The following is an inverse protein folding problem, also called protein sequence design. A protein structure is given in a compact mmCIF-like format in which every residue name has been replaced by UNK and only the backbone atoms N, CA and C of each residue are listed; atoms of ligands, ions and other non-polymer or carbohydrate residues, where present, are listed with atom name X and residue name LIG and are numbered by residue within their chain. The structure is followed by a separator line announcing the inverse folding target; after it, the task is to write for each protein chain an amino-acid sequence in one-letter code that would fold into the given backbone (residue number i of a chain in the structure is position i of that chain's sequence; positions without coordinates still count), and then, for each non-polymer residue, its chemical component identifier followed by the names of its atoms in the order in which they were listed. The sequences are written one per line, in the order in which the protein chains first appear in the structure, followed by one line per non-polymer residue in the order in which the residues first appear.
data_IF_664013451342
#
_entry.id   IF_664013451342
#
_cell.length_a   1.000
_cell.length_b   1.000
_cell.length_c   1.000
_cell.angle_alpha   90.00
_cell.angle_beta   90.00
_cell.angle_gamma   90.00
#
_symmetry.space_group_name_H-M   'P 1'
#
loop_
_entity.id
_entity.type
_entity.pdbx_description
1 polymer ?
#
# COMPACT_ATOMS: atom_id res chain seq x y z
N UNK A 1 -28.50 -6.39 13.59
CA UNK A 1 -27.29 -6.59 14.67
C UNK A 1 -26.19 -6.48 13.29
N UNK A 2 -25.35 -6.19 14.20
CA UNK A 2 -23.87 -5.72 13.89
C UNK A 2 -23.09 -6.49 14.80
N UNK A 3 -21.87 -7.42 13.57
CA UNK A 3 -20.76 -7.98 14.54
C UNK A 3 -19.39 -7.34 14.13
N UNK A 4 -19.01 -6.49 15.15
CA UNK A 4 -17.43 -6.08 14.89
C UNK A 4 -16.35 -6.89 14.61
N UNK A 5 -15.75 -7.32 13.74
CA UNK A 5 -14.48 -7.84 13.90
C UNK A 5 -12.97 -7.03 14.49
N UNK A 6 -12.53 -7.61 14.90
CA UNK A 6 -10.98 -7.36 15.24
C UNK A 6 -9.82 -8.03 15.32
N UNK A 7 -9.33 -7.85 14.61
CA UNK A 7 -8.52 -6.58 14.26
C UNK A 7 -8.61 -5.55 12.98
N UNK A 8 -8.95 -6.17 12.16
CA UNK A 8 -9.91 -5.53 10.66
C UNK A 8 -10.61 -4.73 10.97
N UNK A 9 -11.43 -4.21 11.95
CA UNK A 9 -12.26 -3.34 11.91
C UNK A 9 -13.39 -3.88 11.57
N UNK A 10 -13.59 -4.63 10.47
CA UNK A 10 -14.65 -5.08 9.59
C UNK A 10 -16.41 -5.22 10.57
N UNK A 11 -17.50 -4.85 10.04
CA UNK A 11 -18.69 -4.51 10.87
C UNK A 11 -19.43 -5.53 9.60
N UNK A 12 -19.52 -6.34 10.40
CA UNK A 12 -20.63 -7.03 9.50
C UNK A 12 -22.32 -6.66 9.61
N UNK A 13 -23.25 -6.78 8.89
CA UNK A 13 -24.46 -6.44 9.00
C UNK A 13 -24.46 -7.85 9.05
N UNK A 14 -25.74 -8.45 10.06
CA UNK A 14 -26.05 -9.17 10.00
C UNK A 14 -27.89 -9.85 9.61
N UNK A 15 -28.22 -10.63 9.08
CA UNK A 15 -29.41 -11.26 8.45
C UNK A 15 -30.11 -11.85 10.13
N UNK A 16 -31.45 -12.11 10.09
CA UNK A 16 -32.08 -13.19 11.05
C UNK A 16 -31.46 -14.36 10.81
N UNK A 17 -31.02 -14.91 12.00
CA UNK A 17 -30.40 -16.74 11.95
C UNK A 17 -29.21 -16.80 10.85
N UNK A 18 -28.76 -15.77 11.15
CA UNK A 18 -27.67 -15.97 9.72
C UNK A 18 -25.85 -16.37 10.80
N UNK A 19 -25.35 -17.16 10.52
CA UNK A 19 -24.13 -17.43 11.34
C UNK A 19 -22.89 -16.10 11.21
N UNK A 20 -21.94 -15.66 11.88
CA UNK A 20 -20.85 -14.82 11.67
C UNK A 20 -19.92 -15.18 10.43
N UNK A 21 -19.74 -16.70 10.03
CA UNK A 21 -18.89 -16.55 8.85
C UNK A 21 -19.31 -16.73 7.69
N UNK A 22 -21.18 -17.05 7.56
CA UNK A 22 -21.62 -16.66 6.68
C UNK A 22 -22.27 -15.31 6.10
N UNK A 23 -22.43 -14.39 6.97
CA UNK A 23 -22.29 -13.09 6.94
C UNK A 23 -21.30 -12.55 6.31
N UNK A 24 -19.76 -12.46 6.80
CA UNK A 24 -18.59 -12.60 6.65
C UNK A 24 -18.39 -12.68 5.01
N UNK A 25 -18.87 -13.59 4.39
CA UNK A 25 -18.55 -14.36 2.94
C UNK A 25 -19.41 -13.69 2.05
N UNK A 26 -20.71 -13.07 2.66
CA UNK A 26 -21.69 -13.31 2.17
C UNK A 26 -21.59 -11.17 1.40
N UNK A 27 -20.90 -10.90 2.70
CA UNK A 27 -20.25 -9.26 2.51
C UNK A 27 -19.18 -9.37 2.02
N UNK A 28 -18.21 -10.63 1.51
CA UNK A 28 -17.37 -10.38 0.81
C UNK A 28 -15.90 -10.73 1.45
N UNK A 29 -16.15 -11.24 2.59
CA UNK A 29 -14.64 -11.02 3.40
C UNK A 29 -14.09 -12.91 3.38
N UNK A 30 -13.10 -13.00 3.13
CA UNK A 30 -11.97 -13.78 3.19
C UNK A 30 -11.70 -14.31 4.51
N UNK A 31 -12.28 -15.62 5.02
CA UNK A 31 -12.46 -15.85 6.59
C UNK A 31 -11.34 -17.30 6.67
N UNK A 32 -10.80 -17.59 7.93
CA UNK A 32 -10.09 -19.00 8.18
C UNK A 32 -11.77 -19.54 8.17
N UNK A 33 -11.73 -20.46 7.48
CA UNK A 33 -12.54 -21.94 7.23
C UNK A 33 -11.99 -22.89 6.65
N UNK A 34 -12.41 -23.99 7.10
CA UNK A 34 -12.85 -25.17 6.26
C UNK A 34 -14.06 -26.37 6.53
N UNK A 35 -13.89 -26.94 7.80
CA UNK A 35 -15.02 -27.95 7.73
C UNK A 35 -16.63 -27.11 8.01
N UNK A 36 -16.91 -26.18 8.55
CA UNK A 36 -18.56 -25.53 8.58
C UNK A 36 -18.94 -26.31 9.65
N UNK A 37 -18.47 -27.22 10.35
CA UNK A 37 -19.23 -27.83 11.42
C UNK A 37 -18.58 -27.84 12.78
N UNK A 38 -18.01 -26.93 13.00
CA UNK A 38 -16.97 -27.01 14.34
C UNK A 38 -16.16 -27.86 14.57
N UNK A 39 -15.60 -28.61 13.42
CA UNK A 39 -14.72 -30.14 14.23
C UNK A 39 -13.17 -29.94 14.11
N UNK A 40 -12.80 -28.26 12.77
CA UNK A 40 -11.48 -28.15 12.61
C UNK A 40 -10.98 -27.32 13.50
N UNK A 41 -11.31 -26.15 14.03
CA UNK A 41 -11.28 -25.11 14.87
C UNK A 41 -10.53 -24.16 14.11
N UNK A 42 -10.47 -24.11 12.74
CA UNK A 42 -10.07 -22.95 11.87
C UNK A 42 -10.67 -21.56 11.92
N UNK A 43 -12.38 -22.20 12.18
CA UNK A 43 -12.57 -20.63 12.44
C UNK A 43 -12.90 -20.11 13.66
N UNK A 44 -12.04 -20.96 14.34
CA UNK A 44 -12.29 -20.27 16.07
C UNK A 44 -11.98 -19.08 15.44
N UNK A 45 -12.46 -17.83 16.83
CA UNK A 45 -12.39 -16.67 17.60
C UNK A 45 -13.14 -16.48 18.88
N UNK A 46 -12.28 -15.27 19.11
CA UNK A 46 -12.52 -14.34 20.54
C UNK A 46 -13.88 -13.97 20.69
N UNK A 47 -14.87 -14.15 21.63
CA UNK A 47 -16.17 -13.43 21.96
C UNK A 47 -15.68 -12.70 23.07
N UNK A 48 -15.97 -11.23 22.72
CA UNK A 48 -15.13 -10.01 23.17
C UNK A 48 -16.25 -9.53 24.19
N UNK A 49 -17.50 -9.15 23.50
CA UNK A 49 -18.35 -8.66 23.80
C UNK A 49 -19.56 -9.26 22.86
N UNK A 50 -20.95 -9.52 23.42
CA UNK A 50 -22.13 -9.55 23.26
C UNK A 50 -22.42 -11.36 24.08
N UNK A 51 -23.65 -11.57 23.00
CA UNK A 51 -24.08 -12.97 23.33
C UNK A 51 -24.48 -13.72 21.73
N UNK A 52 -23.77 -14.87 21.67
CA UNK A 52 -23.96 -15.80 20.41
C UNK A 52 -24.85 -17.04 20.91
N UNK A 53 -25.86 -17.64 19.98
CA UNK A 53 -26.56 -18.88 19.97
C UNK A 53 -25.21 -19.68 19.35
N UNK A 54 -24.57 -21.13 19.70
CA UNK A 54 -23.42 -21.79 19.43
C UNK A 54 -24.36 -23.30 19.85
N UNK A 55 -24.51 -24.30 18.81
CA UNK A 55 -24.79 -25.54 19.04
C UNK A 55 -25.90 -25.92 19.96
N UNK A 56 -26.54 -25.14 20.17
CA UNK A 56 -27.78 -24.66 21.37
C UNK A 56 -27.70 -24.42 22.57
N UNK A 57 -26.29 -23.82 22.76
CA UNK A 57 -25.54 -23.10 24.11
C UNK A 57 -25.56 -21.47 23.42
N UNK A 58 -25.68 -20.83 24.34
CA UNK A 58 -25.83 -19.18 24.68
C UNK A 58 -24.49 -19.26 25.27
N UNK A 59 -23.04 -18.61 24.71
CA UNK A 59 -22.23 -17.53 25.00
C UNK A 59 -22.23 -16.43 25.40
N UNK A 60 -21.68 -16.20 25.90
CA UNK A 60 -21.32 -14.48 26.28
C UNK A 60 -19.54 -13.67 26.18
N UNK A 61 -18.88 -14.84 26.33
CA UNK A 61 -17.77 -14.55 26.12
C UNK A 61 -16.50 -15.85 25.76
N UNK A 62 -15.27 -15.46 25.32
CA UNK A 62 -14.43 -16.91 24.87
C UNK A 62 -14.65 -17.43 24.43
N UNK A 63 -13.65 -18.76 23.80
CA UNK A 63 -13.90 -19.19 21.96
C UNK A 63 -14.93 -19.25 21.80
N UNK A 64 -15.39 -19.20 20.35
CA UNK A 64 -16.70 -19.28 19.76
C UNK A 64 -15.76 -20.05 18.21
N UNK A 65 -17.27 -20.81 17.68
CA UNK A 65 -16.71 -21.43 16.25
C UNK A 65 -17.61 -20.31 14.86
N UNK A 66 -16.77 -19.86 14.63
CA UNK A 66 -17.28 -18.59 13.37
C UNK A 66 -18.65 -18.91 12.47
N UNK A 67 -18.45 -20.59 12.44
CA UNK A 67 -19.08 -21.28 11.13
C UNK A 67 -20.40 -21.68 12.04
N UNK A 68 -20.78 -21.69 13.50
CA UNK A 68 -21.74 -22.31 14.02
C UNK A 68 -22.17 -21.45 15.30
N UNK A 69 -21.59 -19.70 15.18
CA UNK A 69 -22.02 -18.57 16.19
C UNK A 69 -22.97 -18.11 14.81
N UNK A 70 -24.12 -18.01 16.01
CA UNK A 70 -25.55 -16.57 15.64
C UNK A 70 -25.29 -16.03 16.61
N UNK A 71 -25.02 -14.51 16.21
CA UNK A 71 -25.41 -13.41 16.93
C UNK A 71 -26.75 -13.23 17.68
N UNK A 72 -26.77 -13.17 18.96
CA UNK A 72 -28.49 -12.90 19.38
C UNK A 72 -28.50 -11.05 19.72
N UNK A 73 -27.47 -10.48 19.86
CA UNK A 73 -27.53 -9.03 19.73
C UNK A 73 -26.14 -8.38 19.20
N UNK A 74 -26.31 -7.25 19.20
CA UNK A 74 -24.39 -6.58 18.56
C UNK A 74 -23.44 -7.42 19.63
N UNK A 75 -21.98 -8.21 18.82
CA UNK A 75 -21.11 -8.20 19.13
C UNK A 75 -19.57 -7.64 18.83
N UNK A 76 -18.60 -7.63 19.73
CA UNK A 76 -17.16 -7.89 18.94
C UNK A 76 -16.88 -9.06 19.24
N UNK A 77 -15.93 -9.46 18.00
CA UNK A 77 -15.64 -11.02 17.99
C UNK A 77 -14.00 -10.80 17.56
N UNK A 78 -12.92 -11.42 18.09
CA UNK A 78 -11.38 -11.06 18.06
C UNK A 78 -11.37 -12.00 16.73
N UNK A 79 -11.39 -11.77 15.84
CA UNK A 79 -10.75 -13.07 14.34
C UNK A 79 -9.86 -13.03 13.26
N UNK A 80 -8.72 -13.41 13.93
CA UNK A 80 -7.59 -13.40 13.15
C UNK A 80 -7.85 -13.74 11.48
N UNK A 81 -7.44 -12.91 10.44
CA UNK A 81 -6.83 -13.66 9.51
C UNK A 81 -8.32 -13.38 8.40
N UNK A 82 -9.35 -12.72 9.08
CA UNK A 82 -10.07 -12.08 8.25
C UNK A 82 -9.85 -10.96 7.44
N UNK A 83 -9.64 -11.31 5.85
CA UNK A 83 -9.46 -10.44 5.11
C UNK A 83 -10.58 -9.67 3.93
N UNK A 84 -10.40 -8.23 3.84
CA UNK A 84 -11.11 -7.78 2.88
C UNK A 84 -11.17 -8.23 1.63
N UNK A 85 -12.22 -8.14 0.83
CA UNK A 85 -12.59 -8.46 -0.75
C UNK A 85 -11.04 -7.83 -1.38
N UNK A 86 -10.04 -8.37 -1.83
CA UNK A 86 -8.94 -8.18 -2.50
C UNK A 86 -7.85 -7.49 -1.46
N UNK A 87 -7.78 -7.96 -0.56
CA UNK A 87 -6.78 -7.93 0.80
C UNK A 87 -5.86 -8.85 0.63
N UNK A 88 -4.56 -8.81 0.33
CA UNK A 88 -3.50 -9.82 0.69
C UNK A 88 -2.66 -10.36 2.34
N UNK A 89 -2.92 -11.57 2.74
CA UNK A 89 -2.34 -11.77 3.25
C UNK A 89 -0.61 -11.25 3.64
N UNK A 90 -0.66 -10.84 4.63
CA UNK A 90 1.01 -9.86 5.17
C UNK A 90 1.57 -11.68 5.43
N UNK A 91 2.53 -11.77 4.69
CA UNK A 91 3.61 -12.66 4.83
C UNK A 91 5.28 -12.23 5.21
N UNK A 92 5.78 -13.72 6.14
CA UNK A 92 7.09 -13.18 6.48
C UNK A 92 8.02 -14.43 5.11
N UNK A 93 9.43 -13.39 4.64
CA UNK A 93 9.84 -13.98 3.84
C UNK A 93 11.18 -13.73 3.57
N UNK A 94 12.26 -14.89 3.39
CA UNK A 94 13.36 -15.00 3.22
C UNK A 94 13.82 -14.61 2.13
N UNK A 95 14.36 -13.50 1.52
CA UNK A 95 14.81 -12.78 0.55
C UNK A 95 16.39 -12.93 0.15
N UNK A 96 16.68 -13.02 -1.53
CA UNK A 96 17.92 -12.88 -1.54
C UNK A 96 18.50 -11.66 -1.84
N UNK A 97 19.55 -10.68 -1.22
CA UNK A 97 19.47 -9.44 -2.01
C UNK A 97 20.08 -9.62 -3.01
N UNK A 98 19.66 -9.23 -4.24
CA UNK A 98 20.14 -9.59 -5.25
C UNK A 98 20.89 -8.43 -6.47
N UNK A 99 20.72 -6.74 -5.60
CA UNK A 99 21.12 -5.95 -5.96
C UNK A 99 21.50 -5.10 -4.98
N UNK A 100 22.27 -3.98 -4.96
CA UNK A 100 22.77 -3.03 -3.69
C UNK A 100 23.75 -2.02 -4.41
N UNK A 101 23.24 -1.07 -5.37
CA UNK A 101 23.78 -0.10 -6.26
C UNK A 101 23.41 1.48 -5.94
N UNK A 102 24.35 2.49 -5.78
CA UNK A 102 23.88 3.62 -6.27
C UNK A 102 22.88 4.19 -7.30
N UNK A 103 21.88 4.95 -7.14
CA UNK A 103 21.56 5.77 -8.32
C UNK A 103 21.86 6.83 -8.47
N UNK A 104 22.37 7.64 -8.13
CA UNK A 104 22.78 9.31 -7.50
C UNK A 104 21.66 9.59 -6.87
N UNK A 105 21.56 11.27 -6.17
CA UNK A 105 21.06 11.67 -4.97
C UNK A 105 20.68 10.87 -3.86
N UNK A 106 21.94 10.31 -3.63
CA UNK A 106 21.94 9.75 -2.33
C UNK A 106 21.06 8.75 -1.77
N UNK A 107 20.37 8.33 -3.12
CA UNK A 107 19.66 7.08 -3.53
C UNK A 107 20.15 5.45 -3.53
N UNK A 108 19.68 4.12 -2.82
CA UNK A 108 20.22 2.72 -3.27
C UNK A 108 19.18 2.33 -4.01
N UNK A 109 19.09 1.73 -5.31
CA UNK A 109 18.49 1.18 -5.66
C UNK A 109 19.03 -0.62 -4.74
N UNK A 110 17.63 -1.46 -4.28
CA UNK A 110 17.86 -2.44 -3.61
C UNK A 110 17.11 -3.50 -4.51
N UNK A 111 17.54 -4.55 -5.20
CA UNK A 111 16.83 -5.61 -5.49
C UNK A 111 16.95 -6.65 -4.27
N UNK A 112 15.60 -7.23 -4.20
CA UNK A 112 15.35 -8.83 -3.67
C UNK A 112 14.74 -9.43 -4.30
N UNK A 113 15.52 -10.54 -3.89
CA UNK A 113 14.70 -11.68 -5.14
C UNK A 113 14.22 -13.02 -3.59
N UNK A 114 12.79 -13.18 -3.85
CA UNK A 114 11.83 -13.85 -3.48
C UNK A 114 12.31 -15.69 -3.17
N UNK A 115 11.75 -16.33 -2.11
CA UNK A 115 12.62 -17.88 -2.38
C UNK A 115 11.79 -17.93 -3.40
N UNK A 116 12.32 -19.31 -4.29
CA UNK A 116 11.11 -20.42 -5.23
C UNK A 116 10.40 -20.92 -4.77
N UNK A 117 8.81 -20.71 -5.56
CA UNK A 117 8.18 -21.15 -5.50
C UNK A 117 6.57 -20.30 -5.85
N UNK A 118 5.82 -20.22 -5.56
CA UNK A 118 4.81 -19.08 -6.19
C UNK A 118 5.36 -17.37 -5.71
N UNK A 119 5.05 -16.61 -6.85
CA UNK A 119 5.66 -15.18 -6.69
C UNK A 119 5.04 -14.39 -5.19
N UNK A 120 5.32 -13.96 -4.35
CA UNK A 120 4.57 -12.95 -3.32
C UNK A 120 3.83 -12.46 -4.44
N UNK A 121 2.04 -12.01 -3.83
CA UNK A 121 1.19 -11.53 -4.07
C UNK A 121 0.95 -9.82 -3.20
N UNK A 122 1.03 -9.28 -4.19
CA UNK A 122 0.84 -7.62 -3.49
C UNK A 122 0.13 -6.91 -4.63
N UNK A 123 -0.34 -5.59 -4.13
CA UNK A 123 -0.75 -4.62 -5.74
C UNK A 123 0.17 -3.59 -6.04
N UNK A 124 0.25 -3.06 -6.74
CA UNK A 124 1.25 -1.83 -7.00
C UNK A 124 0.60 -1.23 -5.97
N UNK A 125 1.99 -0.16 -5.96
CA UNK A 125 1.97 0.66 -4.71
C UNK A 125 2.08 0.70 -3.28
N UNK A 126 1.75 -0.93 -2.91
CA UNK A 126 2.08 -1.64 -1.66
C UNK A 126 3.48 -1.11 -1.05
N UNK A 127 3.46 -1.72 0.25
CA UNK A 127 4.99 -1.23 0.91
C UNK A 127 5.31 -3.01 1.47
N UNK A 128 7.02 -3.09 1.97
CA UNK A 128 7.00 -3.71 2.62
C UNK A 128 7.98 -3.47 3.79
N UNK A 129 7.78 -4.21 4.75
CA UNK A 129 8.90 -4.11 5.63
C UNK A 129 10.07 -4.95 5.92
N UNK A 130 11.53 -4.15 6.36
CA UNK A 130 12.81 -4.81 6.26
C UNK A 130 13.16 -4.89 7.72
N UNK A 131 13.17 -6.60 8.22
CA UNK A 131 13.82 -6.89 9.37
C UNK A 131 15.04 -6.38 9.52
N UNK A 132 15.28 -5.54 10.24
CA UNK A 132 17.08 -4.92 10.90
C UNK A 132 17.85 -5.76 11.95
N UNK A 133 18.88 -5.84 11.83
CA UNK A 133 19.59 -6.81 12.54
C UNK A 133 19.41 -6.55 14.19
N UNK A 134 19.22 -5.07 14.22
CA UNK A 134 18.29 -4.83 16.07
C UNK A 134 17.37 -5.06 16.56
N UNK A 135 16.60 -5.85 15.73
CA UNK A 135 14.52 -6.42 15.58
C UNK A 135 14.40 -5.36 15.05
N UNK A 136 14.67 -4.47 14.60
CA UNK A 136 13.70 -3.11 14.53
C UNK A 136 13.20 -3.68 12.94
N UNK A 137 11.86 -2.63 12.23
CA UNK A 137 11.35 -2.60 11.28
C UNK A 137 11.63 -1.27 10.61
N UNK A 138 11.95 -1.47 8.88
CA UNK A 138 11.94 -0.46 7.95
C UNK A 138 11.15 -0.62 7.36
N UNK A 139 9.73 0.34 6.68
CA UNK A 139 8.65 -0.16 5.74
C UNK A 139 9.66 0.54 4.41
N UNK A 140 9.76 0.34 3.17
CA UNK A 140 9.90 0.56 2.23
C UNK A 140 8.97 0.41 1.21
N UNK A 141 8.31 1.40 0.45
CA UNK A 141 7.62 0.91 -1.12
C UNK A 141 8.42 0.83 -2.01
N UNK A 142 7.12 -0.75 -2.32
CA UNK A 142 7.95 -1.71 -3.71
C UNK A 142 8.05 -0.88 -4.71
N UNK A 143 9.01 -0.44 -5.29
CA UNK A 143 9.09 0.20 -6.90
C UNK A 143 8.73 -0.68 -8.04
N UNK A 144 9.08 -2.32 -7.75
CA UNK A 144 8.60 -3.62 -9.10
C UNK A 144 7.12 -3.67 -8.85
N UNK A 145 7.01 -3.47 -9.81
CA UNK A 145 5.41 -3.81 -9.77
C UNK A 145 4.82 -5.58 -10.05
N UNK A 146 3.75 -5.71 -9.78
CA UNK A 146 3.25 -7.04 -9.27
C UNK A 146 3.22 -8.51 -10.12
N UNK A 147 3.76 -7.98 -11.52
CA UNK A 147 4.11 -8.66 -12.74
C UNK A 147 5.49 -9.27 -13.11
N UNK A 148 6.40 -8.32 -11.84
CA UNK A 148 7.56 -9.01 -11.81
C UNK A 148 8.31 -9.80 -11.09
N UNK A 149 7.18 -10.76 -10.59
CA UNK A 149 7.27 -12.12 -9.79
C UNK A 149 7.94 -12.28 -9.04
N UNK A 150 9.24 -13.01 -8.85
CA UNK A 150 9.67 -13.00 -7.28
C UNK A 150 10.81 -11.73 -7.25
N UNK A 151 11.23 -10.68 -8.10
CA UNK A 151 11.87 -9.30 -7.98
C UNK A 151 11.47 -8.53 -7.94
N UNK A 152 11.65 -8.11 -6.35
CA UNK A 152 11.27 -6.97 -5.46
C UNK A 152 12.65 -5.77 -5.81
N UNK A 153 12.02 -4.75 -5.99
CA UNK A 153 13.25 -3.74 -6.65
C UNK A 153 12.82 -2.17 -5.09
N UNK A 154 13.38 -1.95 -4.36
CA UNK A 154 13.17 -0.76 -3.78
C UNK A 154 14.32 0.22 -3.93
N UNK A 155 13.70 1.63 -3.53
CA UNK A 155 14.67 2.55 -3.80
C UNK A 155 14.89 3.51 -1.85
N UNK A 156 16.39 3.13 -1.75
CA UNK A 156 16.63 3.57 -0.37
C UNK A 156 17.54 4.67 -0.43
N UNK A 157 16.88 6.42 0.38
CA UNK A 157 17.37 7.37 0.38
C UNK A 157 18.49 7.29 1.83
N UNK A 158 19.98 7.47 1.77
CA UNK A 158 20.79 7.45 2.53
C UNK A 158 20.84 8.56 2.73
N UNK A 159 20.94 9.47 3.85
CA UNK A 159 21.04 10.73 4.37
C UNK A 159 21.79 10.51 5.64
N UNK A 160 20.60 9.83 6.24
CA UNK A 160 20.82 9.34 7.97
C UNK A 160 21.51 7.74 8.28
N UNK A 161 22.47 7.89 9.62
CA UNK A 161 23.08 6.89 9.54
C UNK A 161 22.11 5.53 9.61
N UNK A 162 20.79 5.71 9.99
CA UNK A 162 19.93 4.56 10.36
C UNK A 162 20.03 3.84 8.64
N UNK A 163 19.73 4.56 7.61
CA UNK A 163 19.66 4.00 6.30
C UNK A 163 21.25 3.45 5.87
N UNK A 164 22.61 4.26 6.65
CA UNK A 164 23.54 3.49 6.33
C UNK A 164 23.52 2.25 6.51
N UNK A 165 23.56 2.19 7.75
CA UNK A 165 23.75 1.16 8.26
C UNK A 165 22.67 -0.07 7.76
N UNK A 166 21.32 -0.32 7.17
CA UNK A 166 20.45 -0.93 6.49
C UNK A 166 21.27 -1.10 5.34
N UNK A 167 21.92 -0.36 4.28
CA UNK A 167 22.65 -0.78 3.57
C UNK A 167 23.98 -1.43 3.22
N UNK A 168 24.62 -1.41 4.61
CA UNK A 168 25.65 -1.99 5.07
C UNK A 168 25.22 -3.75 5.71
N UNK A 169 24.22 -3.39 6.17
CA UNK A 169 23.31 -5.17 6.42
C UNK A 169 23.13 -5.24 5.00
N UNK A 170 22.46 -5.26 4.11
CA UNK A 170 21.82 -5.72 2.88
C UNK A 170 22.94 -6.18 2.06
N UNK A 171 24.56 -5.20 2.13
CA UNK A 171 25.59 -6.00 1.42
C UNK A 171 26.41 -6.59 2.07
N UNK A 172 26.19 -7.19 3.26
CA UNK A 172 27.18 -7.84 4.15
C UNK A 172 26.32 -9.42 4.03
N UNK A 173 24.94 -9.22 4.08
CA UNK A 173 24.25 -10.38 4.19
C UNK A 173 23.42 -10.74 2.64
N UNK A 174 23.63 -11.59 2.61
CA UNK A 174 23.02 -12.26 1.30
C UNK A 174 21.36 -12.70 1.39
N UNK A 175 20.84 -12.80 2.55
CA UNK A 175 19.56 -12.93 2.82
C UNK A 175 19.09 -12.15 4.02
N UNK A 176 17.77 -11.39 3.61
CA UNK A 176 17.06 -10.42 4.40
C UNK A 176 15.80 -11.21 4.63
N UNK A 177 15.29 -10.58 5.83
CA UNK A 177 13.94 -11.36 6.14
C UNK A 177 13.43 -9.90 6.24
N UNK A 178 11.85 -9.81 5.19
CA UNK A 178 11.33 -9.21 4.78
C UNK A 178 9.21 -9.66 5.37
N UNK A 179 8.56 -8.88 5.49
CA UNK A 179 6.92 -8.85 6.04
C UNK A 179 6.34 -7.55 4.94
N UNK A 180 5.28 -8.54 4.27
CA UNK A 180 4.91 -8.03 2.62
C UNK A 180 3.31 -8.59 2.78
N UNK A 181 2.64 -8.08 2.12
CA UNK A 181 2.77 -6.71 1.51
C UNK A 181 1.73 -5.99 2.51
N UNK A 182 2.03 -4.41 3.00
CA UNK A 182 1.32 -3.58 3.56
C UNK A 182 0.84 -2.66 3.04
N UNK A 183 0.02 -1.86 3.21
CA UNK A 183 -0.66 -0.12 2.50
C UNK A 183 -1.61 -0.12 1.61
N UNK A 184 -2.68 0.69 2.18
CA UNK A 184 -3.71 0.42 1.77
C UNK A 184 -4.01 1.55 0.00
N UNK A 185 -2.94 2.36 0.07
CA UNK A 185 -2.61 3.22 -0.98
C UNK A 185 -1.78 2.37 -2.56
N UNK A 186 -3.05 1.66 -2.81
CA UNK A 186 -2.77 0.93 -4.12
C UNK A 186 -4.10 0.84 -5.02
N UNK A 187 -3.34 0.24 -6.30
CA UNK A 187 -3.87 0.06 -7.65
C UNK A 187 -4.75 -2.01 -7.62
N UNK A 188 -6.04 -2.01 -6.48
CA UNK A 188 -6.44 -3.16 -6.97
C UNK A 188 -7.04 -3.37 -8.24
N UNK A 189 -7.25 -2.42 -8.68
CA UNK A 189 -8.44 -2.27 -10.26
C UNK A 189 -7.92 -1.22 -11.02
N UNK A 190 -7.59 -0.82 -12.06
CA UNK A 190 -7.66 0.05 -13.14
C UNK A 190 -8.73 1.05 -13.09
N UNK A 191 -8.51 2.42 -12.50
CA UNK A 191 -9.36 3.41 -12.67
C UNK A 191 -10.26 3.65 -14.23
N UNK A 192 -11.39 3.74 -14.17
CA UNK A 192 -12.02 4.66 -15.27
C UNK A 192 -11.71 6.06 -16.14
N UNK A 193 -10.51 6.60 -15.22
CA UNK A 193 -10.18 8.39 -15.26
C UNK A 193 -8.84 8.30 -15.29
N UNK A 194 -8.25 9.37 -15.99
CA UNK A 194 -6.79 9.83 -15.53
C UNK A 194 -6.02 9.68 -13.90
N UNK A 195 -4.85 9.41 -14.42
CA UNK A 195 -3.76 9.31 -13.00
C UNK A 195 -3.41 10.49 -13.23
N UNK A 196 -3.07 10.58 -11.51
CA UNK A 196 -2.45 12.02 -11.49
C UNK A 196 -1.43 11.45 -10.33
N UNK A 197 -0.36 10.84 -10.55
CA UNK A 197 1.13 10.49 -9.42
C UNK A 197 2.04 11.82 -9.04
N UNK A 198 1.97 11.83 -7.74
CA UNK A 198 2.50 12.99 -7.10
C UNK A 198 3.67 12.19 -6.20
N UNK A 199 4.86 12.17 -6.69
CA UNK A 199 6.14 11.89 -5.55
C UNK A 199 7.19 12.70 -5.05
N UNK A 200 7.71 12.70 -3.36
CA UNK A 200 8.57 13.77 -3.22
C UNK A 200 9.80 12.63 -3.03
N UNK A 201 10.97 13.05 -3.65
CA UNK A 201 12.36 12.08 -3.35
C UNK A 201 11.75 10.49 -3.88
N UNK A 202 12.28 9.89 -3.22
CA UNK A 202 11.82 8.41 -3.28
C UNK A 202 10.67 8.27 -3.25
N UNK A 203 9.53 8.66 -2.74
CA UNK A 203 8.38 8.47 -3.02
C UNK A 203 7.59 8.07 -4.51
N UNK A 204 9.08 8.17 -4.99
CA UNK A 204 9.14 7.53 -6.77
C UNK A 204 8.93 6.17 -6.54
N UNK A 205 9.41 5.52 -5.66
CA UNK A 205 9.54 4.20 -5.82
C UNK A 205 8.23 3.47 -6.06
N UNK A 206 7.25 4.30 -5.06
CA UNK A 206 5.81 3.86 -5.08
C UNK A 206 5.17 3.96 -6.41
N UNK A 207 5.38 5.34 -6.53
CA UNK A 207 4.70 5.75 -8.36
C UNK A 207 5.40 5.38 -9.52
N UNK A 208 6.46 4.26 -9.17
CA UNK A 208 7.35 3.83 -10.20
C UNK A 208 6.50 2.44 -10.60
N UNK A 209 5.99 1.50 -9.41
CA UNK A 209 5.39 0.26 -9.18
C UNK A 209 3.61 0.76 -9.89
N UNK A 210 3.25 1.70 -9.58
CA UNK A 210 1.86 2.35 -10.39
C UNK A 210 1.59 2.03 -11.58
N UNK A 211 2.91 2.99 -12.61
CA UNK A 211 3.18 3.63 -13.54
C UNK A 211 3.53 1.80 -14.55
N UNK A 212 4.38 0.94 -14.11
CA UNK A 212 4.37 -0.40 -14.60
C UNK A 212 3.51 -1.41 -14.67
N UNK A 213 2.37 -1.48 -13.61
CA UNK A 213 1.46 -1.84 -13.42
C UNK A 213 0.19 -1.25 -14.31
N UNK A 214 0.11 0.08 -14.53
CA UNK A 214 -0.88 0.43 -15.42
C UNK A 214 -0.07 0.52 -16.81
N UNK A 215 0.66 0.41 -17.26
CA UNK A 215 1.65 -0.17 -18.57
C UNK A 215 1.18 -1.49 -19.05
N UNK A 216 1.80 -2.86 -17.81
CA UNK A 216 1.47 -3.74 -18.07
C UNK A 216 -0.13 -4.25 -18.10
N UNK A 217 -0.71 -3.70 -17.81
CA UNK A 217 -2.10 -4.08 -18.07
C UNK A 217 -3.02 -3.21 -19.34
N UNK A 218 -2.46 -2.13 -20.02
CA UNK A 218 -2.85 -1.61 -21.07
C UNK A 218 -3.76 -0.55 -20.79
N UNK A 219 -3.40 0.08 -19.48
CA UNK A 219 -4.31 1.63 -19.28
C UNK A 219 -4.10 2.59 -20.22
N UNK A 220 -5.29 3.44 -20.53
CA UNK A 220 -5.09 3.84 -21.52
C UNK A 220 -5.42 5.32 -21.21
N UNK A 221 -5.97 5.79 -20.11
CA UNK A 221 -6.35 7.33 -19.79
C UNK A 221 -4.64 8.36 -19.84
N UNK A 222 -4.74 9.23 -19.73
CA UNK A 222 -3.82 9.90 -19.29
C UNK A 222 -3.04 9.18 -17.82
N UNK A 223 -2.07 9.97 -17.74
CA UNK A 223 -1.17 9.37 -16.84
C UNK A 223 0.21 10.69 -16.16
N UNK A 224 -0.52 11.45 -15.41
CA UNK A 224 0.60 12.55 -15.21
C UNK A 224 1.63 12.19 -13.87
N UNK A 225 2.65 12.32 -14.10
CA UNK A 225 3.63 11.90 -13.04
C UNK A 225 4.31 13.29 -13.11
N UNK A 226 4.35 13.95 -11.24
CA UNK A 226 4.77 14.73 -10.58
C UNK A 226 5.91 14.49 -9.96
N UNK A 227 7.12 14.42 -10.38
CA UNK A 227 8.31 14.14 -9.25
C UNK A 227 9.49 15.33 -8.78
N UNK A 228 8.73 15.54 -7.29
CA UNK A 228 9.32 16.82 -7.18
C UNK A 228 10.78 16.47 -5.96
N UNK A 229 11.62 17.15 -6.32
CA UNK A 229 12.94 17.21 -5.33
C UNK A 229 13.33 18.62 -4.98
N UNK A 230 14.18 18.49 -4.04
CA UNK A 230 14.53 20.20 -3.22
C UNK A 230 15.83 20.48 -4.33
N UNK A 231 16.43 19.75 -5.12
CA UNK A 231 17.73 20.36 -5.82
C UNK A 231 17.82 18.97 -6.64
N UNK A 232 18.10 20.22 -8.23
CA UNK A 232 18.27 18.96 -9.02
C UNK A 232 19.08 17.28 -8.91
N UNK A 233 19.73 17.67 -8.35
CA UNK A 233 21.24 16.44 -7.90
C UNK A 233 20.62 15.61 -7.05
N UNK A 234 19.17 15.79 -6.30
CA UNK A 234 18.57 15.07 -5.80
C UNK A 234 17.42 13.92 -6.45
N UNK A 235 17.84 14.25 -7.65
CA UNK A 235 17.35 13.16 -8.36
C UNK A 235 18.40 12.42 -8.88
N UNK A 236 17.31 11.05 -9.14
CA UNK A 236 18.01 9.58 -9.24
C UNK A 236 18.00 9.05 -10.64
N UNK A 237 18.65 7.62 -11.02
CA UNK A 237 18.74 7.62 -12.30
C UNK A 237 17.24 6.05 -11.91
N UNK A 238 16.33 5.95 -12.99
CA UNK A 238 15.30 4.91 -12.99
C UNK A 238 15.23 3.59 -13.55
N UNK A 239 15.12 2.97 -14.00
CA UNK A 239 15.01 1.57 -14.82
C UNK A 239 14.77 2.22 -16.28
N UNK A 240 13.62 2.65 -16.31
CA UNK A 240 12.31 2.52 -17.31
C UNK A 240 12.02 4.25 -17.60
N UNK A 241 12.79 4.98 -17.21
CA UNK A 241 12.55 6.58 -17.52
C UNK A 241 12.62 6.72 -19.06
N UNK A 242 13.49 5.91 -19.93
CA UNK A 242 13.66 6.53 -21.37
C UNK A 242 12.30 5.54 -22.06
N UNK A 243 12.15 4.92 -21.36
CA UNK A 243 11.11 3.67 -22.06
C UNK A 243 9.61 4.78 -21.89
N UNK A 244 9.31 5.32 -20.46
CA UNK A 244 8.22 6.13 -20.13
C UNK A 244 8.14 7.28 -20.96
N UNK A 245 9.58 8.04 -21.50
CA UNK A 245 9.24 8.96 -22.44
C UNK A 245 8.61 8.92 -23.73
N UNK A 246 8.46 7.40 -24.12
CA UNK A 246 7.80 6.98 -25.36
C UNK A 246 6.56 7.08 -24.66
N UNK A 247 5.90 6.56 -23.98
CA UNK A 247 4.63 6.54 -24.25
C UNK A 247 3.35 7.19 -23.96
N UNK A 248 2.39 7.52 -25.66
CA UNK A 248 1.96 8.89 -25.30
C UNK A 248 0.83 9.09 -24.48
N UNK A 249 0.28 8.56 -23.57
CA UNK A 249 -0.77 8.51 -22.16
C UNK A 249 0.18 8.74 -21.05
N UNK A 250 1.59 8.91 -21.03
CA UNK A 250 2.38 9.30 -19.90
C UNK A 250 3.24 10.66 -19.74
N UNK A 251 2.74 11.41 -18.94
CA UNK A 251 3.38 13.09 -19.00
C UNK A 251 4.35 12.72 -17.89
N UNK A 252 5.76 13.06 -18.59
CA UNK A 252 6.73 13.30 -17.15
C UNK A 252 6.77 14.36 -16.45
N UNK A 253 6.63 14.82 -15.32
CA UNK A 253 6.85 16.74 -14.91
C UNK A 253 8.12 16.39 -14.21
N UNK A 254 9.44 16.92 -13.89
CA UNK A 254 10.37 17.28 -12.98
C UNK A 254 10.43 18.67 -12.51
N UNK A 255 10.40 18.95 -11.26
CA UNK A 255 9.57 19.75 -10.29
C UNK A 255 10.78 19.85 -9.09
N UNK A 256 11.63 21.04 -9.29
CA UNK A 256 12.74 20.95 -7.93
C UNK A 256 11.59 23.12 -7.22
N UNK A 257 12.21 22.20 -5.91
CA UNK A 257 11.29 23.28 -4.76
C UNK A 257 12.43 24.50 -4.19
N UNK A 258 13.73 24.25 -4.49
CA UNK A 258 14.70 25.52 -3.77
C UNK A 258 15.52 26.10 -4.48
N UNK A 259 15.66 25.86 -5.49
CA UNK A 259 16.36 26.84 -6.55
C UNK A 259 15.61 27.10 -7.95
N UNK A 260 15.38 28.50 -8.08
CA UNK A 260 14.70 28.97 -9.48
C UNK A 260 16.20 29.24 -10.27
N UNK A 261 16.32 28.22 -10.94
CA UNK A 261 17.64 28.92 -12.11
C UNK A 261 18.27 27.62 -13.00
N UNK A 262 17.14 26.41 -12.65
CA UNK A 262 17.32 25.03 -12.98
C UNK A 262 16.47 25.18 -14.67
N UNK A 263 16.87 24.83 -15.58
CA UNK A 263 16.27 24.62 -16.92
C UNK A 263 15.10 24.20 -16.82
N UNK A 264 14.52 23.70 -15.89
CA UNK A 264 12.70 22.74 -15.56
C UNK A 264 11.98 23.59 -15.16
N UNK A 265 10.69 22.74 -14.56
CA UNK A 265 10.22 23.51 -13.56
C UNK A 265 10.80 23.56 -12.24
N UNK A 266 10.74 24.83 -11.68
CA UNK A 266 10.47 25.58 -10.36
C UNK A 266 9.58 25.71 -9.46
N UNK A 267 8.87 25.62 -8.38
CA UNK A 267 7.79 25.46 -7.74
C UNK A 267 7.83 24.66 -6.69
N UNK A 268 6.38 24.16 -6.40
CA UNK A 268 5.70 23.13 -5.64
C UNK A 268 4.82 22.13 -6.21
N UNK A 269 5.26 20.91 -5.84
CA UNK A 269 4.45 19.79 -6.49
C UNK A 269 2.71 19.88 -6.96
N UNK A 270 1.87 20.33 -5.95
CA UNK A 270 0.47 20.79 -5.80
C UNK A 270 0.33 21.88 -6.95
N UNK A 271 0.80 23.31 -6.78
CA UNK A 271 1.37 24.05 -7.83
C UNK A 271 1.30 23.89 -9.37
N UNK A 272 2.73 23.18 -9.65
CA UNK A 272 2.57 22.37 -10.87
C UNK A 272 1.32 21.65 -11.72
N UNK A 273 0.82 20.94 -10.76
CA UNK A 273 -0.67 20.05 -10.63
C UNK A 273 -1.83 20.83 -10.93
N UNK A 274 -2.14 21.87 -10.19
CA UNK A 274 -3.14 22.71 -10.72
C UNK A 274 -2.96 23.82 -11.94
N UNK A 275 -1.72 24.20 -12.15
CA UNK A 275 -1.17 24.90 -13.53
C UNK A 275 -1.53 24.12 -14.73
N UNK A 276 -1.10 22.48 -14.40
CA UNK A 276 -1.21 21.48 -15.74
C UNK A 276 -2.92 21.02 -16.10
N UNK A 277 -3.66 20.80 -14.63
CA UNK A 277 -4.93 20.29 -14.84
C UNK A 277 -5.53 21.06 -14.62
N UNK A 278 -6.51 21.70 -15.70
CA UNK A 278 -7.87 22.49 -15.37
C UNK A 278 -9.09 21.94 -14.63
N UNK A 279 -9.19 20.84 -15.11
CA UNK A 279 -9.98 19.76 -14.09
C UNK A 279 -9.90 18.92 -13.74
N UNK A 280 -9.96 18.91 -12.10
CA UNK A 280 -9.92 17.55 -10.67
C UNK A 280 -10.74 17.38 -10.80
N UNK A 281 -12.06 17.44 -11.18
CA UNK A 281 -13.04 16.75 -10.49
C UNK A 281 -13.22 15.00 -11.17
N UNK A 282 -12.03 14.39 -12.01
CA UNK A 282 -12.54 13.50 -12.40
C UNK A 282 -11.71 12.18 -12.37
N UNK A 283 -10.21 12.95 -12.00
CA UNK A 283 -9.04 12.39 -11.80
C UNK A 283 -9.18 11.42 -10.68
N UNK A 284 -7.73 10.41 -10.92
CA UNK A 284 -7.50 9.29 -9.26
C UNK A 284 -5.88 10.48 -9.36
N UNK A 285 -6.06 10.50 -8.08
CA UNK A 285 -4.59 10.65 -7.59
C UNK A 285 -3.91 9.90 -6.44
N UNK A 286 -2.40 9.99 -6.39
CA UNK A 286 -1.52 9.27 -5.85
C UNK A 286 -0.68 9.86 -5.27
N UNK A 287 -0.59 9.99 -3.69
CA UNK A 287 0.25 10.83 -3.31
C UNK A 287 1.69 10.18 -2.73
N UNK A 288 3.21 10.65 -2.72
CA UNK A 288 4.02 9.79 -1.79
C UNK A 288 4.83 10.89 -1.66
N UNK A 289 5.54 10.89 -0.01
CA UNK A 289 5.87 12.40 0.34
C UNK A 289 5.88 12.17 1.39
N UNK A 290 6.39 13.08 2.56
CA UNK A 290 6.18 13.55 3.69
C UNK A 290 4.85 14.25 4.29
N UNK A 291 4.14 14.17 5.78
CA UNK A 291 3.31 14.58 5.55
C UNK A 291 2.46 15.84 5.22
N UNK A 292 3.60 17.19 5.68
CA UNK A 292 3.50 18.41 5.52
C UNK A 292 3.37 18.50 3.94
N UNK A 293 4.18 17.90 2.79
CA UNK A 293 3.85 18.08 1.35
C UNK A 293 2.72 17.06 1.20
N UNK A 294 2.09 16.45 1.47
CA UNK A 294 1.06 15.51 1.29
C UNK A 294 -0.15 16.24 1.74
N UNK A 295 -0.37 16.24 2.87
CA UNK A 295 -1.39 17.55 3.19
C UNK A 295 -1.61 18.61 2.40
N UNK A 296 -0.44 19.75 2.25
CA UNK A 296 -0.43 20.63 1.04
C UNK A 296 -0.70 20.21 -0.34
N UNK A 297 -0.59 19.29 -0.66
CA UNK A 297 -1.32 18.87 -2.07
C UNK A 297 -2.54 18.62 -1.90
N UNK A 298 -3.23 18.23 -1.06
CA UNK A 298 -4.66 17.47 -0.93
C UNK A 298 -5.64 19.15 -0.36
N UNK A 299 -4.99 20.00 0.40
CA UNK A 299 -5.27 21.54 0.39
C UNK A 299 -5.55 22.44 -0.97
N UNK A 300 -4.53 21.95 -1.59
CA UNK A 300 -4.58 23.07 -2.48
C UNK A 300 -5.58 21.92 -3.57
N UNK A 301 -5.42 20.97 -4.11
CA UNK A 301 -6.38 20.35 -5.08
C UNK A 301 -7.56 20.38 -4.71
N UNK A 302 -8.17 20.28 -3.60
CA UNK A 302 -9.41 20.16 -3.18
C UNK A 302 -10.11 21.88 -3.29
N UNK A 303 -9.10 22.71 -3.12
CA UNK A 303 -9.39 24.19 -3.28
C UNK A 303 -9.45 24.53 -4.96
N UNK A 304 -8.91 23.74 -5.43
CA UNK A 304 -8.94 23.48 -6.97
C UNK A 304 -10.23 22.76 -7.72
N UNK A 305 -11.25 22.59 -6.74
CA UNK A 305 -12.26 21.54 -7.27
C UNK A 305 -12.46 20.27 -7.07
N UNK A 306 -11.17 19.63 -6.95
CA UNK A 306 -11.23 18.10 -6.40
C UNK A 306 -11.52 17.67 -5.31
N UNK A 307 -12.60 16.42 -4.82
CA UNK A 307 -13.03 15.88 -4.10
C UNK A 307 -11.49 15.29 -3.25
N UNK A 308 -12.09 15.70 -1.74
CA UNK A 308 -10.97 14.63 -0.65
C UNK A 308 -10.69 13.25 -1.35
N UNK A 309 -11.79 12.14 -1.61
CA UNK A 309 -11.59 11.04 -0.99
C UNK A 309 -11.02 10.34 -2.80
N UNK A 310 -10.55 11.45 -4.18
CA UNK A 310 -9.82 10.75 -5.16
C UNK A 310 -8.11 10.86 -4.89
N UNK A 311 -8.04 11.56 -3.87
CA UNK A 311 -6.79 11.54 -3.26
C UNK A 311 -6.33 10.58 -2.03
N UNK A 312 -5.20 9.22 -2.65
CA UNK A 312 -4.57 8.33 -1.85
C UNK A 312 -3.34 8.57 -1.44
N UNK A 313 -3.15 8.39 0.04
CA UNK A 313 -1.46 8.58 0.39
C UNK A 313 -1.51 7.64 1.79
N UNK A 314 -0.53 6.94 1.41
CA UNK A 314 -0.03 6.04 2.99
C UNK A 314 0.13 6.82 4.17
N UNK A 315 0.23 7.96 4.24
CA UNK A 315 0.62 9.24 5.28
C UNK A 315 -0.42 9.41 5.93
N UNK A 316 -2.33 9.42 4.84
CA UNK A 316 -3.24 9.38 5.93
C UNK A 316 -3.58 8.39 6.93
N UNK A 317 -3.26 6.55 6.98
CA UNK A 317 -3.27 6.05 7.74
C UNK A 317 -2.08 6.51 8.86
N UNK A 318 -1.03 6.92 9.04
CA UNK A 318 0.29 6.57 9.63
C UNK A 318 0.34 7.72 10.40
N UNK A 319 0.20 9.07 9.76
CA UNK A 319 0.28 10.69 10.45
C UNK A 319 -1.24 11.47 9.64
N UNK A 320 -2.60 11.09 10.91
CA UNK A 320 -3.79 11.53 10.19
C UNK A 320 -3.92 12.94 10.70
N UNK A 321 -4.68 14.23 9.91
CA UNK A 321 -4.64 15.22 10.85
C UNK A 321 -5.69 15.08 12.12
N UNK A 322 -5.17 15.79 12.99
CA UNK A 322 -6.83 15.65 13.81
C UNK A 322 -7.64 16.64 13.60
#
# INVERSE_FOLDING_TARGET
MRVTLQPSGAVLEMLPGEGILDAATRLGYECPQSCRNGNCHICAALLVEGRVLQAGVTLNHGEIYTCLAEPLEDCIVMWDGVLARGELPVRKLACQVSECVEVGGDVWRVGLRAPAGKPPRYHAGQYLMIERENGEKSAFSMASAPHCGRDLELHVLVREASAQSLIEQLQRNRIVHIEMPYGDTHLAELPEGPLVLIAAGTGMAQMHSLIEHCRAKGFKHPVHLYWGVRRPEDFYELSHWDEWKQLPNLHLHKVVSDLCGWEGRCGMLHEAVCEDISDLSSVYVYGSGSPAMIYATLDALVSAGMDAHQMRADVFAYAPRA
#
